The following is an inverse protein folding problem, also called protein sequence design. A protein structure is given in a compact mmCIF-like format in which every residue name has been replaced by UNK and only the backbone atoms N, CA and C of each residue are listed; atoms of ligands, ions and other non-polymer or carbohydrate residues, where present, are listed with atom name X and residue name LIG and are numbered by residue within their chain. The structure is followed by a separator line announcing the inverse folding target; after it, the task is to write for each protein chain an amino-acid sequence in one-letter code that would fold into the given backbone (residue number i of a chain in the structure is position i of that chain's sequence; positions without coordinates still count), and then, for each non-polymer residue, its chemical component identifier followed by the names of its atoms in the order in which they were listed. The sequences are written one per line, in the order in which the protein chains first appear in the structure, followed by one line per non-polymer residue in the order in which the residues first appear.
data_IF_150149007319
#
_entry.id   IF_150149007319
#
_cell.length_a   1.000
_cell.length_b   1.000
_cell.length_c   1.000
_cell.angle_alpha   90.00
_cell.angle_beta   90.00
_cell.angle_gamma   90.00
#
_symmetry.space_group_name_H-M   'P 1'
#
loop_
_entity.id
_entity.type
_entity.pdbx_description
1 polymer ?
#
# COMPACT_ATOMS: atom_id res chain seq x y z
N UNK A 1 -11.20 9.06 8.55
CA UNK A 1 -11.31 7.86 8.31
C UNK A 1 -9.62 7.07 8.40
N UNK A 2 -9.71 6.30 9.03
CA UNK A 2 -8.68 5.11 9.07
C UNK A 2 -8.50 4.63 7.88
N UNK A 3 -7.24 4.56 7.45
CA UNK A 3 -6.95 3.84 5.95
C UNK A 3 -6.09 3.08 6.10
N UNK A 4 -5.54 1.88 5.75
CA UNK A 4 -3.68 1.29 5.51
C UNK A 4 -3.71 1.33 4.25
N UNK A 5 -2.16 1.87 3.83
CA UNK A 5 -1.84 1.90 2.24
C UNK A 5 -0.45 1.38 2.52
N UNK A 6 0.20 1.11 1.18
CA UNK A 6 1.32 0.20 1.24
C UNK A 6 2.23 1.39 0.20
N UNK A 7 3.36 1.69 0.04
CA UNK A 7 4.17 1.92 -0.64
C UNK A 7 5.19 0.70 -1.20
N UNK A 8 5.10 0.24 -2.70
CA UNK A 8 6.31 -0.54 -3.08
C UNK A 8 7.67 -0.06 -3.54
N UNK A 9 8.45 -0.51 -2.89
CA UNK A 9 10.24 0.28 -2.97
C UNK A 9 11.41 -0.63 -3.65
N UNK A 10 10.74 -1.87 -4.06
CA UNK A 10 11.43 -2.85 -4.75
C UNK A 10 11.57 -3.08 -6.18
N UNK A 11 10.67 -1.76 -6.93
CA UNK A 11 11.17 -1.45 -8.14
C UNK A 11 11.40 0.16 -8.46
N UNK A 12 12.57 0.39 -8.52
CA UNK A 12 13.59 2.06 -8.93
C UNK A 12 12.47 2.07 -10.06
N UNK A 13 11.42 2.52 -10.47
CA UNK A 13 10.53 3.25 -12.06
C UNK A 13 11.07 5.08 -10.89
N UNK A 14 11.96 5.17 -11.25
CA UNK A 14 11.92 6.29 -10.98
C UNK A 14 10.77 7.72 -10.83
N UNK A 15 10.05 7.62 -12.15
CA UNK A 15 8.88 8.35 -12.32
C UNK A 15 7.71 8.18 -11.65
N UNK A 16 7.34 7.33 -10.67
CA UNK A 16 6.08 6.90 -10.49
C UNK A 16 6.30 6.47 -8.98
N UNK A 17 5.62 6.58 -7.91
CA UNK A 17 5.35 6.26 -6.63
C UNK A 17 4.38 5.41 -6.57
N UNK A 18 4.36 3.63 -6.30
CA UNK A 18 3.53 3.03 -6.51
C UNK A 18 2.61 3.18 -4.83
N UNK A 19 1.36 3.76 -4.78
CA UNK A 19 0.63 3.43 -3.75
C UNK A 19 -0.61 2.80 -3.77
N UNK A 20 -0.72 1.65 -2.83
CA UNK A 20 -1.73 0.69 -2.62
C UNK A 20 -2.53 1.05 -1.79
N UNK A 21 -4.33 0.91 -1.34
CA UNK A 21 -4.66 1.13 -0.40
C UNK A 21 -5.87 -0.14 0.11
N UNK A 22 -5.66 -0.58 0.92
CA UNK A 22 -5.99 -2.26 1.72
C UNK A 22 -7.80 -2.10 1.59
N UNK A 23 -8.41 -2.60 0.81
CA UNK A 23 -9.74 -3.22 0.61
C UNK A 23 -9.75 -3.96 1.52
N UNK A 24 -10.50 -3.76 2.63
CA UNK A 24 -11.05 -4.96 3.64
C UNK A 24 -11.92 -5.70 3.62
N UNK A 25 -12.90 -5.64 2.21
CA UNK A 25 -13.92 -6.35 1.83
C UNK A 25 -13.13 -7.38 1.21
N UNK A 26 -11.83 -7.54 0.33
CA UNK A 26 -11.39 -8.02 -0.77
C UNK A 26 -10.45 -8.75 0.00
N UNK A 27 -9.95 -8.10 1.09
CA UNK A 27 -8.29 -8.64 1.24
C UNK A 27 -6.77 -8.37 0.74
N UNK A 28 -7.47 -7.08 -0.50
CA UNK A 28 -6.19 -6.88 -1.54
C UNK A 28 -5.83 -5.29 -0.74
N UNK A 29 -4.62 -5.08 -1.39
CA UNK A 29 -3.94 -4.33 -1.66
C UNK A 29 -4.10 -3.47 -3.17
N UNK A 30 -5.13 -1.98 -3.09
CA UNK A 30 -5.07 -1.84 -4.93
C UNK A 30 -4.58 -0.83 -4.68
N UNK A 31 -3.56 -0.57 -5.73
CA UNK A 31 -3.37 1.01 -7.12
C UNK A 31 -4.29 1.57 -6.59
N UNK A 32 -3.91 2.88 -6.08
CA UNK A 32 -4.78 3.81 -6.25
C UNK A 32 -5.09 4.57 -7.71
N UNK A 33 -4.03 4.15 -8.24
CA UNK A 33 -4.47 4.68 -9.88
C UNK A 33 -4.53 3.98 -11.18
N UNK A 34 -4.42 2.76 -10.68
CA UNK A 34 -4.56 1.32 -11.55
C UNK A 34 -4.77 0.50 -10.58
N UNK A 35 -6.62 -0.01 -10.47
CA UNK A 35 -7.02 -1.11 -9.65
C UNK A 35 -6.72 -2.47 -10.46
N UNK A 36 -6.44 -2.48 -11.75
CA UNK A 36 -6.00 -3.57 -11.98
C UNK A 36 -4.42 -4.24 -11.69
N UNK A 37 -3.61 -3.61 -10.25
CA UNK A 37 -2.46 -3.87 -9.91
C UNK A 37 -2.46 -3.84 -8.60
N UNK A 38 -2.56 -4.91 -8.20
CA UNK A 38 -3.46 -5.41 -6.74
C UNK A 38 -2.40 -6.39 -6.07
N UNK A 39 -2.41 -6.26 -4.79
CA UNK A 39 -1.57 -7.61 -4.20
C UNK A 39 -2.35 -8.02 -3.30
N UNK A 40 -2.40 -9.39 -2.88
CA UNK A 40 -2.89 -9.72 -1.46
C UNK A 40 -2.42 -9.43 -0.46
N UNK A 41 -3.16 -9.21 0.90
CA UNK A 41 -2.73 -8.69 2.33
C UNK A 41 -1.37 -9.07 2.43
N UNK A 42 -1.61 -10.29 2.35
CA UNK A 42 -0.22 -11.38 3.09
C UNK A 42 1.08 -10.99 2.51
N UNK A 43 1.23 -10.57 1.26
CA UNK A 43 1.88 -10.71 0.04
C UNK A 43 2.77 -9.23 0.53
N UNK A 44 1.79 -8.51 1.02
CA UNK A 44 2.05 -6.82 1.24
C UNK A 44 2.47 -6.84 2.21
N UNK A 45 2.27 -7.43 3.65
CA UNK A 45 2.65 -7.64 5.03
C UNK A 45 4.25 -8.48 5.24
N UNK A 46 4.69 -9.45 4.45
CA UNK A 46 5.73 -10.31 4.54
C UNK A 46 6.52 -10.00 3.74
N UNK A 47 6.55 -8.81 2.96
CA UNK A 47 7.19 -8.60 1.63
C UNK A 47 8.06 -7.10 2.36
N UNK A 48 9.19 -7.06 2.52
CA UNK A 48 10.33 -6.10 2.96
C UNK A 48 10.24 -4.58 1.82
N UNK A 49 9.62 -5.02 0.76
CA UNK A 49 10.02 -4.23 0.07
C UNK A 49 8.47 -3.25 -0.23
N UNK A 50 8.13 -3.53 0.97
CA UNK A 50 6.63 -2.79 1.09
C UNK A 50 6.80 -2.02 2.57
N UNK A 51 6.72 -0.39 1.91
CA UNK A 51 6.33 -0.01 3.21
C UNK A 51 5.25 0.70 3.91
N UNK A 52 4.42 -0.12 4.88
CA UNK A 52 3.01 -0.04 5.51
C UNK A 52 2.59 1.57 6.02
N UNK A 53 1.40 1.98 5.82
CA UNK A 53 1.39 3.40 6.89
C UNK A 53 -0.02 3.00 7.07
N UNK A 54 -0.29 3.71 8.24
CA UNK A 54 -1.90 3.89 8.31
C UNK A 54 -2.33 5.43 8.71
N UNK A 55 -2.68 6.02 7.91
CA UNK A 55 -3.23 7.25 7.67
C UNK A 55 -4.53 7.50 8.63
N UNK A 56 -4.09 9.16 9.45
CA UNK A 56 -5.63 9.35 10.29
C UNK A 56 -5.43 10.94 9.96
N UNK A 57 -6.33 11.83 9.49
CA UNK A 57 -6.72 12.96 9.81
C UNK A 57 -4.88 13.48 8.57
N UNK A 58 -5.38 12.97 7.78
CA UNK A 58 -3.73 13.58 6.55
C UNK A 58 -2.70 13.46 6.84
N UNK A 59 -2.02 12.59 8.27
CA UNK A 59 -0.98 12.39 8.81
C UNK A 59 -0.67 10.46 8.25
N UNK A 60 0.33 9.90 7.98
CA UNK A 60 0.78 9.05 7.28
C UNK A 60 1.88 8.48 8.44
N UNK A 61 1.12 7.30 9.36
CA UNK A 61 2.22 6.36 10.33
C UNK A 61 2.49 5.44 9.88
N UNK A 62 3.94 4.88 9.69
CA UNK A 62 4.52 4.01 9.44
C UNK A 62 4.42 3.08 10.03
N UNK A 63 3.75 2.14 9.87
CA UNK A 63 3.71 0.56 10.54
C UNK A 63 4.84 -0.10 10.46
N UNK A 64 5.79 -0.62 11.62
CA UNK A 64 6.90 -1.67 11.77
C UNK A 64 6.51 -2.83 12.05
#
# INVERSE_FOLDING_TARGET
MKKTRAIFIGDVRYDQCPVFELNNETDYFEMIIDKEVRYEKVVVEEDDDFLIFEIEEDIANLIE
#
